data_IF_389534803689
#
_entry.id   IF_389534803689
#
_cell.length_a   1.000
_cell.length_b   1.000
_cell.length_c   1.000
_cell.angle_alpha   90.00
_cell.angle_beta   90.00
_cell.angle_gamma   90.00
#
_symmetry.space_group_name_H-M   'P 1'
#
loop_
_entity.id
_entity.type
_entity.pdbx_description
1 polymer ?
#
# COMPACT_ATOMS: atom_id res chain seq x y z
N UNK A 1 -28.38 -5.78 8.24
CA UNK A 1 -27.38 -5.46 8.74
C UNK A 1 -26.96 -7.23 8.63
N UNK A 2 -26.85 -7.37 6.70
CA UNK A 2 -25.94 -8.60 6.54
C UNK A 2 -25.34 -8.26 5.68
N UNK A 3 -24.95 -7.45 4.73
CA UNK A 3 -24.09 -6.96 4.12
C UNK A 3 -22.56 -6.17 4.35
N UNK A 4 -21.72 -6.62 5.10
CA UNK A 4 -20.77 -6.34 5.35
C UNK A 4 -18.96 -7.68 5.39
N UNK A 5 -19.44 -8.81 4.59
CA UNK A 5 -17.56 -9.47 4.54
C UNK A 5 -18.16 -10.07 3.72
N UNK A 6 -17.78 -9.07 2.11
CA UNK A 6 -17.64 -9.29 1.20
C UNK A 6 -16.41 -8.59 0.50
N UNK A 7 -15.44 -8.46 1.49
CA UNK A 7 -13.68 -8.00 0.77
C UNK A 7 -12.99 -8.38 1.42
N UNK A 8 -11.51 -8.84 0.67
CA UNK A 8 -10.39 -10.01 0.87
C UNK A 8 -10.65 -11.31 1.09
N UNK A 9 -10.60 -11.60 -0.69
CA UNK A 9 -10.38 -12.95 -1.31
C UNK A 9 -10.14 -12.55 -2.74
N UNK A 10 -10.02 -11.71 -3.53
CA UNK A 10 -9.99 -11.38 -4.49
C UNK A 10 -8.11 -11.22 -4.72
N UNK A 11 -7.10 -11.79 -5.30
CA UNK A 11 -6.02 -11.94 -5.54
C UNK A 11 -5.06 -12.93 -5.73
N UNK A 12 -5.58 -14.16 -7.09
CA UNK A 12 -4.59 -14.86 -6.96
C UNK A 12 -5.35 -15.68 -8.49
N UNK A 13 -5.58 -14.69 -9.76
CA UNK A 13 -6.10 -15.17 -11.26
C UNK A 13 -5.63 -16.34 -11.85
N UNK A 14 -5.76 -17.57 -11.80
CA UNK A 14 -5.50 -18.52 -12.82
C UNK A 14 -6.72 -19.39 -13.36
N UNK A 15 -7.06 -18.88 -14.60
CA UNK A 15 -7.94 -19.48 -15.19
C UNK A 15 -7.52 -20.36 -16.20
N UNK A 16 -8.53 -21.61 -16.82
CA UNK A 16 -9.61 -21.46 -16.85
C UNK A 16 -9.82 -23.29 -16.69
N UNK A 17 -11.00 -24.21 -16.56
CA UNK A 17 -12.26 -24.15 -17.29
C UNK A 17 -13.36 -24.56 -16.47
N UNK A 18 -14.19 -24.22 -16.22
CA UNK A 18 -15.54 -24.82 -15.51
C UNK A 18 -16.05 -25.36 -16.98
N UNK A 19 -16.02 -27.30 -17.02
CA UNK A 19 -17.14 -27.82 -17.73
C UNK A 19 -18.09 -28.61 -16.68
N UNK A 20 -19.60 -28.69 -17.61
CA UNK A 20 -20.73 -29.15 -16.91
C UNK A 20 -20.27 -30.68 -16.00
N UNK A 21 -20.75 -31.53 -15.12
CA UNK A 21 -20.22 -32.44 -14.33
C UNK A 21 -20.69 -33.61 -14.68
N UNK A 22 -21.46 -34.00 -16.11
CA UNK A 22 -22.24 -35.32 -16.16
C UNK A 22 -21.60 -35.87 -18.09
N UNK A 23 -20.93 -35.33 -18.66
CA UNK A 23 -20.62 -36.04 -19.63
C UNK A 23 -19.34 -36.12 -19.18
N UNK A 24 -18.27 -37.60 -20.10
CA UNK A 24 -17.03 -37.49 -19.35
C UNK A 24 -16.38 -36.99 -20.36
N UNK A 25 -14.89 -36.04 -19.25
CA UNK A 25 -13.54 -36.14 -20.21
C UNK A 25 -12.98 -35.24 -18.82
N UNK A 26 -12.87 -34.90 -17.94
CA UNK A 26 -12.40 -34.27 -16.75
C UNK A 26 -13.27 -34.74 -15.89
N UNK A 27 -12.86 -35.60 -14.70
CA UNK A 27 -13.87 -35.11 -12.91
C UNK A 27 -12.25 -34.21 -12.25
N UNK A 28 -13.13 -33.15 -11.92
CA UNK A 28 -12.74 -32.28 -11.67
C UNK A 28 -11.84 -33.29 -10.25
N UNK A 29 -10.59 -33.13 -9.91
CA UNK A 29 -9.78 -33.70 -8.81
C UNK A 29 -10.68 -32.98 -7.66
N UNK A 30 -10.48 -33.94 -5.99
CA UNK A 30 -10.98 -33.77 -5.09
C UNK A 30 -10.10 -31.94 -4.33
N UNK A 31 -8.80 -32.23 -4.63
CA UNK A 31 -8.12 -31.24 -4.27
C UNK A 31 -8.67 -29.78 -5.10
N UNK A 32 -9.01 -30.00 -6.46
CA UNK A 32 -9.45 -28.94 -7.11
C UNK A 32 -10.90 -28.42 -6.60
N UNK A 33 -11.90 -29.74 -6.15
CA UNK A 33 -12.80 -29.28 -5.74
C UNK A 33 -12.76 -28.17 -4.30
N UNK A 34 -12.11 -28.61 -3.48
CA UNK A 34 -11.76 -28.26 -2.17
C UNK A 34 -11.38 -26.99 -2.32
N UNK A 35 -10.32 -26.44 -3.40
CA UNK A 35 -9.94 -25.17 -3.89
C UNK A 35 -10.83 -24.32 -4.33
N UNK A 36 -11.89 -24.89 -5.06
CA UNK A 36 -12.96 -23.88 -5.73
C UNK A 36 -14.18 -23.95 -4.26
N UNK A 37 -14.89 -24.62 -3.76
CA UNK A 37 -15.37 -24.41 -2.47
C UNK A 37 -14.55 -23.37 -0.84
N UNK A 38 -13.55 -23.49 -1.13
CA UNK A 38 -12.96 -22.31 0.34
C UNK A 38 -13.22 -21.35 -0.95
N UNK A 39 -13.00 -20.90 -2.01
CA UNK A 39 -13.11 -19.65 -2.66
C UNK A 39 -14.16 -19.02 -2.41
N UNK A 40 -15.15 -20.17 -2.61
CA UNK A 40 -16.91 -19.67 -2.96
C UNK A 40 -17.26 -19.72 -1.61
N UNK A 41 -16.70 -19.88 -0.36
CA UNK A 41 -17.19 -19.44 0.95
C UNK A 41 -17.58 -20.58 1.26
N UNK A 42 -17.65 -22.10 1.22
CA UNK A 42 -17.71 -23.32 0.93
C UNK A 42 -17.41 -24.07 1.99
N UNK A 43 -17.20 -23.49 3.38
CA UNK A 43 -15.86 -24.42 4.03
C UNK A 43 -16.13 -25.53 4.78
N UNK A 44 -17.20 -25.96 5.21
CA UNK A 44 -17.57 -27.58 4.57
C UNK A 44 -17.12 -28.23 3.95
N UNK A 45 -17.64 -28.22 3.02
CA UNK A 45 -17.55 -28.55 2.07
C UNK A 45 -16.23 -28.76 1.26
N UNK A 46 -15.54 -27.97 1.40
CA UNK A 46 -14.10 -27.75 1.61
C UNK A 46 -13.18 -28.79 2.04
N UNK A 47 -13.32 -28.45 3.39
CA UNK A 47 -12.92 -29.60 4.27
C UNK A 47 -13.58 -31.05 3.91
N UNK A 48 -14.57 -31.35 3.35
CA UNK A 48 -14.70 -32.93 2.72
C UNK A 48 -14.13 -33.12 1.92
N UNK A 49 -13.75 -32.34 0.84
CA UNK A 49 -12.98 -32.60 -0.43
C UNK A 49 -12.07 -33.03 0.04
N UNK A 50 -10.95 -31.74 0.81
CA UNK A 50 -9.97 -31.42 1.51
C UNK A 50 -9.49 -33.52 1.99
N UNK A 51 -10.26 -33.48 2.99
CA UNK A 51 -9.98 -34.98 3.45
C UNK A 51 -10.85 -36.03 2.65
N UNK A 52 -11.37 -35.86 1.50
CA UNK A 52 -11.06 -37.22 0.09
C UNK A 52 -9.77 -36.93 -0.31
N UNK A 53 -8.92 -35.95 -0.71
CA UNK A 53 -8.17 -35.52 -1.64
C UNK A 53 -7.18 -36.47 -1.08
N UNK A 54 -6.95 -36.11 0.39
CA UNK A 54 -6.00 -36.49 1.86
C UNK A 54 -5.61 -37.98 1.62
N UNK A 55 -7.06 -38.63 1.60
CA UNK A 55 -7.24 -40.49 1.77
C UNK A 55 -6.59 -40.76 0.12
N UNK A 56 -6.81 -40.25 -0.44
CA UNK A 56 -6.38 -40.58 -2.37
C UNK A 56 -4.83 -40.37 -2.55
N UNK A 57 -4.54 -39.16 -1.97
CA UNK A 57 -3.16 -38.81 -2.79
C UNK A 57 -1.83 -38.77 -1.69
N UNK A 58 -2.47 -38.83 -0.73
CA UNK A 58 -1.61 -38.41 0.78
C UNK A 58 -1.78 -36.56 1.30
N UNK A 59 -1.69 -36.23 2.42
CA UNK A 59 -1.10 -35.00 2.98
C UNK A 59 -0.26 -34.55 1.79
N UNK A 60 -0.45 -32.82 2.38
CA UNK A 60 0.11 -32.17 0.69
C UNK A 60 0.41 -30.68 1.47
N UNK A 61 1.53 -30.06 1.80
CA UNK A 61 1.24 -28.40 1.91
C UNK A 61 0.50 -27.82 1.67
N UNK A 62 -0.39 -28.16 0.63
CA UNK A 62 -1.32 -27.27 -0.23
C UNK A 62 -3.01 -27.46 0.10
N UNK A 63 -2.97 -28.96 0.29
CA UNK A 63 -3.87 -29.69 1.10
C UNK A 63 -4.33 -29.35 1.92
N UNK A 64 -3.32 -29.43 2.77
CA UNK A 64 -3.46 -28.10 4.48
C UNK A 64 -3.61 -26.88 4.44
N UNK A 65 -3.16 -26.47 3.94
CA UNK A 65 -3.54 -25.27 3.63
C UNK A 65 -4.61 -24.84 2.99
N UNK A 66 -5.45 -25.34 2.28
CA UNK A 66 -6.73 -25.73 2.38
C UNK A 66 -7.81 -25.68 3.06
N UNK A 67 -7.21 -26.81 3.94
CA UNK A 67 -7.82 -27.38 4.83
C UNK A 67 -7.82 -26.22 6.14
N UNK A 68 -6.63 -25.08 6.47
CA UNK A 68 -6.45 -24.22 7.80
C UNK A 68 -6.83 -23.20 7.30
N UNK A 69 -7.31 -22.99 5.78
CA UNK A 69 -7.99 -21.43 5.89
C UNK A 69 -9.39 -21.39 5.84
N UNK A 70 -10.02 -23.16 4.91
CA UNK A 70 -11.51 -23.47 5.61
C UNK A 70 -11.84 -23.54 7.06
N UNK A 71 -10.66 -23.97 8.06
CA UNK A 71 -11.14 -24.10 9.54
C UNK A 71 -11.31 -22.20 9.97
N UNK A 72 -10.55 -21.92 9.48
CA UNK A 72 -10.51 -20.14 9.83
C UNK A 72 -11.58 -19.47 9.60
N UNK A 73 -12.30 -19.93 8.36
CA UNK A 73 -13.62 -19.39 7.65
C UNK A 73 -14.71 -19.84 8.66
N UNK A 74 -14.23 -21.28 9.09
CA UNK A 74 -15.49 -21.50 10.34
C UNK A 74 -15.51 -20.90 11.37
N UNK A 75 -14.30 -19.96 12.16
CA UNK A 75 -14.02 -19.41 13.22
C UNK A 75 -13.19 -20.79 14.08
N UNK A 76 -12.23 -21.57 13.36
CA UNK A 76 -11.73 -22.73 14.28
C UNK A 76 -10.32 -22.28 14.27
N UNK A 77 -9.89 -20.94 15.31
CA UNK A 77 -8.32 -20.10 14.54
C UNK A 77 -7.48 -21.34 14.90
N UNK A 78 -7.61 -22.52 16.05
CA UNK A 78 -6.57 -23.14 16.73
C UNK A 78 -6.17 -24.08 15.97
N UNK A 79 -7.45 -24.60 15.18
CA UNK A 79 -7.35 -25.82 14.25
C UNK A 79 -6.86 -25.58 13.07
N UNK A 80 -6.48 -24.13 12.77
CA UNK A 80 -6.23 -23.47 11.40
C UNK A 80 -4.99 -23.43 11.81
N UNK A 81 -4.29 -22.85 13.25
CA UNK A 81 -2.88 -22.81 13.16
C UNK A 81 -2.21 -23.99 12.96
N UNK A 82 -2.57 -25.15 13.98
CA UNK A 82 -2.19 -26.79 13.63
C UNK A 82 -2.17 -27.07 12.48
N UNK A 83 -3.12 -27.13 11.44
CA UNK A 83 -3.01 -27.57 9.98
C UNK A 83 -1.86 -26.26 9.24
N UNK A 84 -1.74 -25.17 9.68
CA UNK A 84 -0.91 -24.34 8.84
C UNK A 84 0.75 -24.93 9.72
N UNK A 85 1.02 -25.18 10.98
CA UNK A 85 2.06 -25.80 11.18
C UNK A 85 2.41 -27.30 11.01
N UNK A 86 1.23 -28.14 10.31
CA UNK A 86 1.68 -29.46 9.51
C UNK A 86 1.73 -29.33 7.72
N UNK A 87 1.50 -27.80 8.01
CA UNK A 87 1.97 -27.61 6.53
C UNK A 87 2.70 -27.15 6.16
N UNK A 88 3.75 -26.50 6.95
CA UNK A 88 4.61 -25.69 6.91
C UNK A 88 6.08 -26.92 7.35
N UNK A 89 5.73 -27.91 7.97
CA UNK A 89 6.19 -29.02 8.27
C UNK A 89 6.86 -29.76 7.17
N UNK A 90 5.88 -29.74 6.25
CA UNK A 90 6.07 -30.57 4.62
C UNK A 90 6.53 -29.67 3.94
N UNK A 91 6.97 -28.60 3.77
CA UNK A 91 7.50 -27.60 3.08
C UNK A 91 8.08 -26.01 3.64
N UNK A 92 9.11 -26.46 4.35
CA UNK A 92 9.68 -25.23 5.34
C UNK A 92 10.15 -23.97 4.63
N UNK A 93 9.97 -24.14 3.21
CA UNK A 93 10.59 -23.09 2.27
C UNK A 93 9.43 -22.28 1.24
N UNK A 94 8.53 -22.77 1.88
CA UNK A 94 7.04 -22.00 1.29
C UNK A 94 6.68 -21.31 1.79
N UNK A 95 7.12 -19.88 1.23
CA UNK A 95 6.39 -18.44 1.71
C UNK A 95 5.05 -17.97 1.96
N UNK A 96 4.14 -18.94 0.88
CA UNK A 96 2.72 -18.58 1.13
C UNK A 96 2.40 -19.83 2.36
N UNK A 97 2.47 -20.36 2.87
CA UNK A 97 2.34 -21.32 4.16
C UNK A 97 2.56 -20.23 5.20
N UNK A 98 3.74 -19.13 5.26
CA UNK A 98 3.96 -18.46 6.23
C UNK A 98 3.81 -16.99 6.33
N UNK A 99 3.13 -16.67 4.69
CA UNK A 99 2.14 -15.76 4.30
C UNK A 99 0.51 -16.17 5.21
N UNK A 100 0.12 -16.88 4.55
CA UNK A 100 -1.08 -17.75 5.43
C UNK A 100 -0.99 -17.55 7.16
N UNK A 101 0.30 -17.73 7.70
CA UNK A 101 0.77 -17.87 9.00
C UNK A 101 0.55 -16.15 9.64
N UNK A 102 0.94 -15.52 8.90
CA UNK A 102 0.76 -13.79 8.67
C UNK A 102 -0.06 -13.35 8.98
N UNK A 103 -1.27 -13.61 7.74
CA UNK A 103 -2.70 -13.46 7.82
C UNK A 103 -3.54 -13.64 8.86
N UNK A 104 -3.54 -15.13 8.86
CA UNK A 104 -4.06 -15.62 10.66
C UNK A 104 -3.96 -14.56 11.77
N UNK A 105 -2.71 -14.98 11.78
CA UNK A 105 -1.87 -13.77 13.33
C UNK A 105 -2.34 -12.41 13.38
N UNK A 106 -2.44 -11.78 11.79
CA UNK A 106 -2.74 -10.29 12.40
C UNK A 106 -4.31 -10.23 12.54
N UNK A 107 -5.04 -11.23 11.58
CA UNK A 107 -6.71 -10.86 11.74
C UNK A 107 -7.15 -11.15 13.56
N UNK A 108 -6.68 -12.68 13.56
CA UNK A 108 -7.01 -13.05 14.94
C UNK A 108 -6.39 -12.62 15.85
N UNK A 109 -5.62 -11.24 15.85
CA UNK A 109 -4.71 -11.50 17.00
C UNK A 109 -4.19 -12.32 17.92
N UNK A 110 -3.16 -13.34 17.09
CA UNK A 110 -2.68 -14.60 18.14
C UNK A 110 -1.23 -14.58 18.03
N UNK A 111 -0.88 -13.74 18.33
CA UNK A 111 0.59 -12.99 18.35
C UNK A 111 1.30 -14.27 18.82
N UNK A 112 1.20 -14.77 20.28
CA UNK A 112 1.70 -15.57 21.45
C UNK A 112 1.55 -17.02 20.60
N UNK A 113 0.39 -17.16 19.87
CA UNK A 113 0.17 -18.63 19.37
C UNK A 113 1.05 -18.85 18.63
N UNK A 114 1.56 -17.83 17.48
CA UNK A 114 2.34 -17.45 16.15
C UNK A 114 3.66 -17.73 16.97
N UNK A 115 4.23 -16.93 17.82
CA UNK A 115 5.61 -16.80 18.33
C UNK A 115 5.53 -18.59 18.89
N UNK A 116 5.04 -18.95 19.18
CA UNK A 116 5.58 -20.71 19.80
C UNK A 116 5.41 -21.75 18.74
N UNK A 117 4.75 -21.41 17.59
CA UNK A 117 4.83 -22.29 16.47
C UNK A 117 5.77 -22.02 16.16
N UNK A 118 6.02 -20.81 15.60
CA UNK A 118 7.40 -20.52 14.74
C UNK A 118 8.74 -20.85 15.45
N UNK A 119 8.80 -21.04 17.35
CA UNK A 119 9.73 -21.72 17.73
C UNK A 119 9.58 -23.47 17.93
N UNK A 120 9.00 -23.73 17.53
CA UNK A 120 7.95 -25.04 17.97
C UNK A 120 8.99 -25.96 16.08
N UNK A 121 8.45 -24.68 14.76
CA UNK A 121 8.87 -25.45 13.92
C UNK A 121 10.45 -25.56 13.40
N UNK A 122 11.17 -24.11 14.05
CA UNK A 122 12.66 -24.20 13.92
C UNK A 122 12.99 -25.35 14.91
N UNK A 123 12.77 -25.61 15.79
CA UNK A 123 13.11 -26.49 16.93
C UNK A 123 12.90 -28.29 16.15
N UNK A 124 11.89 -28.67 15.62
CA UNK A 124 11.77 -29.88 14.65
C UNK A 124 12.24 -29.63 13.28
N UNK A 125 12.12 -28.73 12.88
CA UNK A 125 13.00 -28.66 11.36
C UNK A 125 14.01 -27.89 10.70
N UNK A 126 14.38 -26.95 11.87
CA UNK A 126 15.59 -26.18 11.17
C UNK A 126 15.09 -24.70 10.97
N UNK A 127 15.83 -24.12 10.59
CA UNK A 127 16.02 -22.52 10.19
C UNK A 127 15.93 -22.71 8.40
N UNK A 128 15.22 -21.36 8.03
CA UNK A 128 14.44 -21.18 6.83
C UNK A 128 14.11 -19.69 7.12
N UNK A 129 14.47 -19.25 5.80
CA UNK A 129 14.26 -17.74 5.62
C UNK A 129 12.66 -17.10 5.81
N UNK A 130 11.98 -17.42 4.96
CA UNK A 130 10.48 -17.53 5.58
C UNK A 130 10.16 -17.65 6.87
N UNK A 131 10.65 -18.52 7.82
CA UNK A 131 10.16 -18.72 9.24
C UNK A 131 11.15 -17.48 9.80
N UNK A 132 12.27 -17.40 9.17
CA UNK A 132 12.92 -15.37 9.77
C UNK A 132 12.46 -14.50 9.70
N UNK A 133 11.73 -14.14 8.60
CA UNK A 133 11.45 -13.29 8.18
C UNK A 133 9.92 -13.08 8.91
N UNK A 134 9.08 -14.08 8.97
CA UNK A 134 7.80 -14.23 9.67
C UNK A 134 8.71 -14.14 11.56
N UNK A 135 9.58 -14.28 11.79
CA UNK A 135 9.61 -14.12 12.66
C UNK A 135 9.99 -12.62 13.45
N UNK A 136 10.61 -11.63 12.55
CA UNK A 136 11.18 -10.61 12.04
C UNK A 136 9.41 -9.71 12.11
N UNK A 137 9.01 -9.99 11.03
CA UNK A 137 7.42 -9.19 10.81
C UNK A 137 6.95 -9.59 12.52
N UNK A 138 6.52 -10.46 13.42
CA UNK A 138 6.39 -11.05 14.54
C UNK A 138 6.65 -9.84 15.67
N UNK A 139 8.40 -9.69 15.45
CA UNK A 139 8.54 -8.71 17.07
C UNK A 139 8.24 -7.28 16.36
N UNK A 140 8.30 -6.86 15.37
CA UNK A 140 8.10 -5.75 14.77
C UNK A 140 6.30 -5.23 15.18
N UNK A 141 5.50 -6.07 14.36
CA UNK A 141 4.31 -5.92 15.82
C UNK A 141 4.17 -5.84 16.96
N UNK A 142 4.98 -6.65 17.60
CA UNK A 142 5.44 -6.83 19.36
C UNK A 142 6.04 -5.37 19.99
N UNK A 143 6.03 -4.43 18.94
CA UNK A 143 7.13 -3.32 19.66
C UNK A 143 8.13 -4.25 19.52
N UNK A 144 9.05 -4.79 19.27
CA UNK A 144 10.35 -5.50 19.56
C UNK A 144 11.80 -4.92 18.21
N UNK A 145 11.83 -3.70 17.58
CA UNK A 145 12.49 -3.38 16.54
C UNK A 145 13.65 -3.79 16.59
N UNK A 146 14.28 -4.14 17.37
CA UNK A 146 15.59 -4.51 17.71
C UNK A 146 15.91 -5.93 16.96
N UNK A 147 14.63 -6.84 17.68
CA UNK A 147 14.49 -8.39 17.49
C UNK A 147 14.09 -8.30 16.05
N UNK A 148 13.31 -7.63 15.73
CA UNK A 148 12.70 -7.86 13.80
C UNK A 148 13.89 -7.59 13.26
N UNK A 149 14.55 -6.20 13.73
CA UNK A 149 15.78 -5.76 12.30
C UNK A 149 17.12 -7.43 12.39
N UNK A 150 16.96 -8.25 13.37
CA UNK A 150 18.01 -9.25 13.26
C UNK A 150 17.57 -9.97 12.78
N UNK A 151 16.35 -10.68 13.40
CA UNK A 151 15.44 -11.81 12.47
C UNK A 151 15.34 -11.61 10.95
N UNK A 152 14.76 -10.13 10.62
CA UNK A 152 15.09 -9.98 8.96
C UNK A 152 16.45 -10.07 8.08
N UNK A 153 17.35 -9.69 9.15
CA UNK A 153 18.42 -9.95 8.51
C UNK A 153 19.26 -11.23 8.51
N UNK A 154 18.65 -12.05 9.03
CA UNK A 154 19.12 -13.81 9.61
C UNK A 154 17.84 -14.15 7.95
N UNK A 155 16.81 -13.82 7.81
CA UNK A 155 15.96 -14.27 6.93
C UNK A 155 16.93 -13.51 5.13
N UNK A 156 17.00 -12.89 5.30
CA UNK A 156 18.10 -12.00 3.36
C UNK A 156 19.28 -12.82 3.97
N UNK A 157 20.22 -13.25 5.11
CA UNK A 157 21.51 -14.19 4.69
C UNK A 157 20.93 -15.71 4.56
N UNK A 158 20.00 -16.35 4.74
CA UNK A 158 19.66 -17.62 4.22
C UNK A 158 18.84 -17.59 3.29
N UNK A 159 18.05 -16.34 2.83
CA UNK A 159 18.15 -16.00 1.06
C UNK A 159 18.22 -14.67 0.80
N UNK A 160 18.99 -14.17 -0.08
CA UNK A 160 19.27 -13.16 -0.44
C UNK A 160 18.37 -12.50 -1.64
N UNK A 161 17.39 -13.30 -1.43
CA UNK A 161 16.35 -13.17 -2.91
C UNK A 161 15.12 -13.11 -1.94
N UNK A 162 14.92 -12.90 -0.64
CA UNK A 162 13.30 -13.03 0.10
C UNK A 162 12.86 -11.64 0.12
N UNK A 163 12.28 -11.61 -0.80
CA UNK A 163 11.46 -10.40 -1.14
C UNK A 163 10.87 -10.07 0.05
N UNK A 164 10.19 -10.76 0.76
CA UNK A 164 9.22 -9.96 2.09
C UNK A 164 10.33 -9.32 3.25
N UNK A 165 11.41 -10.25 3.43
CA UNK A 165 12.45 -10.09 4.37
C UNK A 165 12.77 -8.72 3.69
N UNK A 166 13.30 -8.08 2.67
CA UNK A 166 13.81 -6.97 2.31
C UNK A 166 13.07 -5.90 2.78
N UNK A 167 11.27 -5.93 2.17
CA UNK A 167 10.37 -5.37 2.30
C UNK A 167 10.64 -5.17 3.72
N UNK A 168 10.36 -5.59 4.54
CA UNK A 168 10.05 -5.61 5.96
C UNK A 168 11.36 -4.86 6.62
N UNK A 169 12.29 -4.99 6.47
CA UNK A 169 13.39 -4.85 7.03
C UNK A 169 14.01 -3.07 6.37
N UNK A 170 13.62 -2.84 4.88
CA UNK A 170 13.71 -1.26 4.90
C UNK A 170 12.60 -0.40 5.12
N UNK A 171 11.33 -1.06 5.65
CA UNK A 171 9.91 -0.64 6.18
C UNK A 171 10.64 -0.23 7.48
N UNK A 172 11.12 -1.06 8.51
CA UNK A 172 11.59 -1.02 9.56
C UNK A 172 12.90 0.05 10.31
N UNK A 173 13.65 0.03 9.40
CA UNK A 173 14.58 0.88 8.70
C UNK A 173 14.79 2.14 8.26
N UNK A 174 13.76 2.73 7.82
CA UNK A 174 13.02 3.78 7.54
C UNK A 174 12.25 4.64 8.87
N UNK A 175 11.32 3.46 9.65
CA UNK A 175 10.71 4.43 10.49
C UNK A 175 11.66 4.19 12.04
N UNK A 176 13.40 3.29 11.68
CA UNK A 176 14.14 4.18 13.05
C UNK A 176 15.33 5.19 12.30
N UNK A 177 15.28 5.45 11.35
CA UNK A 177 15.73 6.57 10.62
C UNK A 177 16.73 6.06 9.96
N UNK A 178 17.52 4.87 9.53
CA UNK A 178 18.61 4.00 9.34
C UNK A 178 18.29 3.98 7.64
N UNK A 179 17.85 4.81 7.18
CA UNK A 179 18.42 5.24 5.74
C UNK A 179 19.24 4.58 4.92
N UNK A 180 20.58 5.08 5.12
CA UNK A 180 21.50 4.34 4.47
C UNK A 180 21.54 2.31 4.64
N UNK A 181 21.28 2.09 5.56
CA UNK A 181 20.94 0.56 5.51
C UNK A 181 19.57 0.36 4.82
N UNK A 182 18.53 1.03 5.04
CA UNK A 182 16.70 0.49 4.34
C UNK A 182 17.52 0.63 2.70
N UNK A 183 18.30 1.66 2.03
CA UNK A 183 18.28 1.35 0.64
C UNK A 183 18.96 0.46 0.57
N UNK A 184 19.59 0.07 1.29
CA UNK A 184 20.34 -1.91 0.59
C UNK A 184 19.56 -2.74 0.62
N UNK A 185 17.76 -2.60 1.47
CA UNK A 185 17.16 -3.63 1.85
C UNK A 185 16.28 -3.54 0.41
N UNK A 186 16.12 -1.98 0.19
CA UNK A 186 15.07 -1.82 -0.69
C UNK A 186 15.74 -1.82 -2.26
N UNK A 187 16.75 -1.47 -2.53
CA UNK A 187 17.55 -1.65 -3.50
C UNK A 187 17.13 -3.44 -3.85
N UNK A 188 17.42 -4.46 -3.03
CA UNK A 188 16.93 -5.76 -3.93
C UNK A 188 15.86 -5.98 -3.53
N UNK A 189 14.86 -5.09 -2.85
CA UNK A 189 13.19 -5.34 -3.36
C UNK A 189 12.86 -5.25 -4.60
N UNK A 190 13.15 -3.82 -5.20
CA UNK A 190 13.33 -3.39 -6.44
C UNK A 190 14.05 -3.94 -7.15
N UNK A 191 15.10 -4.60 -7.14
CA UNK A 191 15.51 -5.58 -8.20
C UNK A 191 15.01 -7.01 -8.30
N UNK A 192 14.15 -7.54 -7.39
CA UNK A 192 13.36 -8.35 -7.43
C UNK A 192 11.90 -8.25 -7.95
N UNK A 193 11.54 -6.97 -7.46
CA UNK A 193 10.23 -6.45 -8.10
C UNK A 193 10.40 -5.18 -8.75
N UNK A 194 11.08 -4.93 -10.13
CA UNK A 194 11.24 -3.71 -10.60
C UNK A 194 9.70 -3.16 -11.12
N UNK A 195 8.81 -3.44 -11.15
CA UNK A 195 7.28 -3.35 -11.61
C UNK A 195 6.48 -3.05 -9.99
N UNK A 196 7.19 -3.28 -9.30
CA UNK A 196 6.73 -2.68 -7.55
C UNK A 196 6.56 -0.57 -7.43
N UNK A 197 5.66 -0.34 -8.18
CA UNK A 197 5.36 1.13 -8.15
C UNK A 197 5.57 1.30 -6.50
N UNK A 198 4.90 0.66 -5.51
CA UNK A 198 5.50 1.49 -4.33
C UNK A 198 6.79 1.16 -3.63
N UNK A 199 7.53 0.15 -3.89
CA UNK A 199 8.89 -0.52 -3.84
C UNK A 199 9.64 1.03 -4.31
N UNK A 200 9.43 1.07 -5.63
CA UNK A 200 10.41 2.11 -6.29
C UNK A 200 10.00 3.58 -5.94
N UNK A 201 8.70 3.88 -5.32
CA UNK A 201 8.46 5.36 -5.14
C UNK A 201 8.81 5.09 -2.98
N UNK A 202 9.09 3.89 -2.46
CA UNK A 202 9.89 4.07 -1.05
C UNK A 202 11.43 4.10 -1.18
N UNK A 203 12.01 3.77 -2.26
CA UNK A 203 13.38 3.56 -2.24
C UNK A 203 13.78 5.15 -2.69
N UNK A 204 12.90 5.74 -3.35
CA UNK A 204 13.27 6.84 -4.21
C UNK A 204 12.81 7.89 -3.01
N UNK A 205 12.03 7.89 -2.03
CA UNK A 205 11.95 8.53 -0.43
C UNK A 205 12.87 8.30 0.11
N UNK A 206 13.59 7.05 0.47
CA UNK A 206 14.26 6.95 1.30
C UNK A 206 15.89 7.77 0.85
N UNK A 207 16.38 7.68 -0.50
CA UNK A 207 17.41 8.33 -0.84
C UNK A 207 17.24 10.07 -0.53
N UNK A 208 16.12 10.52 -0.97
CA UNK A 208 15.62 11.97 -0.45
C UNK A 208 15.65 12.17 0.94
N UNK A 209 15.69 11.03 2.19
CA UNK A 209 15.53 11.34 3.00
C UNK A 209 16.96 11.20 3.44
N UNK A 210 18.16 10.70 3.08
CA UNK A 210 19.43 10.67 2.89
C UNK A 210 20.36 12.05 2.21
N UNK A 211 19.71 13.21 2.01
CA UNK A 211 19.73 13.61 1.22
C UNK A 211 20.33 13.40 -0.48
N UNK A 212 20.71 12.00 -0.96
CA UNK A 212 20.85 11.75 -1.96
C UNK A 212 20.30 12.06 -3.26
N UNK A 213 19.83 13.35 -3.67
CA UNK A 213 18.69 14.27 -4.09
C UNK A 213 18.94 13.33 -5.97
N UNK A 214 20.33 13.37 -6.49
CA UNK A 214 20.73 12.87 -7.61
C UNK A 214 20.48 11.75 -7.93
N UNK A 215 20.84 10.72 -6.94
CA UNK A 215 19.91 9.31 -6.43
C UNK A 215 18.80 8.54 -7.10
N UNK A 216 17.87 9.26 -5.79
CA UNK A 216 16.42 9.88 -6.30
C UNK A 216 15.74 9.86 -7.28
N UNK A 217 16.34 11.58 -8.28
CA UNK A 217 16.13 11.61 -9.49
C UNK A 217 16.25 10.42 -10.34
N UNK A 218 17.42 9.71 -10.20
CA UNK A 218 17.67 9.00 -11.54
C UNK A 218 16.39 7.60 -11.12
N UNK A 219 16.31 7.34 -9.92
CA UNK A 219 15.43 6.34 -9.76
C UNK A 219 14.35 6.49 -10.35
N UNK A 220 13.46 7.55 -9.89
CA UNK A 220 12.32 8.10 -10.08
C UNK A 220 11.97 8.04 -11.88
N UNK A 221 13.46 8.67 -12.43
CA UNK A 221 13.37 8.88 -13.94
C UNK A 221 13.54 7.85 -14.86
N UNK A 222 14.31 6.57 -14.00
CA UNK A 222 13.80 5.14 -14.47
C UNK A 222 12.59 4.49 -14.51
N UNK A 223 12.29 4.75 -13.72
CA UNK A 223 10.76 4.43 -12.99
C UNK A 223 9.52 4.76 -14.15
N UNK A 224 9.94 6.12 -14.57
CA UNK A 224 8.45 6.73 -14.86
C UNK A 224 8.78 6.53 -16.26
N UNK A 225 9.68 6.55 -17.01
CA UNK A 225 10.51 5.69 -18.08
C UNK A 225 10.20 4.72 -18.71
N UNK A 226 10.33 3.65 -17.47
CA UNK A 226 9.53 2.37 -17.76
C UNK A 226 7.65 2.29 -17.60
N UNK A 227 7.12 3.45 -16.65
CA UNK A 227 5.67 3.79 -16.57
C UNK A 227 5.19 2.85 -15.47
N UNK A 228 6.10 2.11 -14.55
CA UNK A 228 6.03 1.93 -13.21
C UNK A 228 5.00 3.20 -12.30
N UNK A 229 6.08 4.10 -12.24
CA UNK A 229 5.66 5.48 -11.49
C UNK A 229 4.73 6.46 -12.66
N UNK A 230 4.13 7.32 -12.10
CA UNK A 230 4.00 8.72 -12.52
C UNK A 230 4.38 9.49 -12.25
N UNK A 231 4.66 10.83 -13.12
CA UNK A 231 5.52 12.31 -12.61
C UNK A 231 4.55 12.78 -11.35
N UNK A 232 3.42 12.71 -11.40
CA UNK A 232 2.56 13.54 -10.55
C UNK A 232 2.82 12.69 -8.85
N UNK A 233 3.22 11.15 -8.82
CA UNK A 233 3.79 10.51 -7.57
C UNK A 233 4.67 11.03 -6.96
N UNK A 234 5.72 11.01 -7.88
CA UNK A 234 7.03 11.39 -7.94
C UNK A 234 7.27 13.29 -7.25
N UNK A 235 6.41 14.16 -7.98
CA UNK A 235 6.33 15.27 -7.73
C UNK A 235 5.63 15.48 -5.88
N UNK A 236 4.50 14.85 -5.94
CA UNK A 236 4.24 14.45 -4.44
C UNK A 236 5.60 14.08 -3.82
N UNK A 237 5.71 13.39 -3.41
CA UNK A 237 7.17 12.74 -2.85
C UNK A 237 7.84 13.96 -2.42
N UNK A 238 8.69 14.74 -3.47
CA UNK A 238 9.10 15.99 -3.74
C UNK A 238 8.42 17.38 -2.96
N UNK A 239 7.13 17.09 -3.07
CA UNK A 239 6.57 18.06 -2.21
C UNK A 239 6.35 17.68 -0.82
N UNK A 240 6.28 16.89 -0.52
CA UNK A 240 6.16 16.09 1.16
C UNK A 240 7.90 15.91 2.04
N UNK A 241 8.46 16.50 0.75
CA UNK A 241 10.07 16.83 1.22
C UNK A 241 10.65 17.82 1.12
N UNK A 242 9.71 18.92 1.13
CA UNK A 242 10.34 20.13 0.84
C UNK A 242 10.81 20.54 0.09
N UNK A 243 10.85 19.68 -1.45
CA UNK A 243 11.47 20.31 -2.44
C UNK A 243 10.81 20.82 -3.47
N UNK A 244 10.00 21.68 -3.76
CA UNK A 244 9.26 22.65 -4.45
C UNK A 244 9.49 22.41 -5.61
N UNK A 245 10.89 23.16 -5.89
CA UNK A 245 11.87 22.88 -7.30
C UNK A 245 11.35 21.90 -8.39
N UNK A 246 11.71 20.37 -7.19
CA UNK A 246 11.49 19.18 -8.15
C UNK A 246 10.03 18.89 -8.08
N UNK A 247 9.15 19.02 -7.30
CA UNK A 247 7.52 18.83 -7.63
C UNK A 247 6.97 20.29 -8.40
N UNK A 248 7.28 21.11 -9.05
CA UNK A 248 6.92 21.66 -10.21
C UNK A 248 7.40 21.35 -11.14
N UNK A 249 8.80 20.64 -11.25
CA UNK A 249 9.30 19.98 -12.42
C UNK A 249 8.65 18.82 -13.25
N UNK A 250 8.58 18.05 -11.66
CA UNK A 250 7.81 16.56 -12.26
C UNK A 250 5.66 16.88 -12.57
N UNK A 251 5.43 18.16 -11.74
CA UNK A 251 3.89 18.36 -12.04
C UNK A 251 3.72 19.52 -13.58
N UNK A 252 5.01 19.95 -14.00
CA UNK A 252 4.89 20.32 -15.44
C UNK A 252 4.63 19.33 -16.22
N UNK A 253 5.80 18.17 -16.23
CA UNK A 253 5.29 16.90 -16.92
C UNK A 253 4.71 15.89 -16.58
N UNK A 254 4.02 16.30 -15.59
CA UNK A 254 2.32 15.06 -15.79
C UNK A 254 1.79 16.15 -16.38
N UNK A 255 1.20 17.55 -16.71
CA UNK A 255 0.38 18.29 -17.24
C UNK A 255 0.61 18.29 -18.82
N UNK A 256 1.91 17.57 -18.96
CA UNK A 256 2.36 17.53 -20.60
C UNK A 256 1.03 16.66 -21.07
N UNK A 257 1.23 15.64 -20.33
CA UNK A 257 0.45 13.73 -20.34
C UNK A 257 -0.93 14.25 -20.39
N UNK A 258 -1.17 14.85 -19.09
CA UNK A 258 -2.73 15.61 -18.84
C UNK A 258 -3.08 16.28 -18.85
N UNK A 259 -3.12 17.26 -19.68
CA UNK A 259 -3.26 18.86 -19.77
C UNK A 259 -4.25 19.49 -19.31
N UNK A 260 -5.57 18.65 -18.88
CA UNK A 260 -6.94 19.25 -18.33
C UNK A 260 -7.38 18.23 -17.25
N UNK A 261 -6.00 17.86 -16.45
CA UNK A 261 -6.69 16.97 -15.53
C UNK A 261 -6.71 17.97 -14.20
N UNK A 262 -7.43 18.20 -13.54
CA UNK A 262 -8.28 19.14 -12.58
C UNK A 262 -7.12 19.06 -11.09
N UNK A 263 -6.61 17.36 -10.73
CA UNK A 263 -5.75 17.50 -9.67
C UNK A 263 -4.46 17.88 -10.13
N UNK A 264 -4.03 17.40 -11.42
CA UNK A 264 -2.95 18.02 -11.75
C UNK A 264 -2.54 19.52 -11.73
N UNK A 265 -3.86 20.33 -12.69
CA UNK A 265 -3.96 22.05 -12.68
C UNK A 265 -3.90 22.75 -11.24
N UNK A 266 -4.38 21.81 -10.68
CA UNK A 266 -4.39 22.17 -8.55
C UNK A 266 -3.44 22.54 -8.25
N UNK A 267 -2.31 21.45 -8.00
CA UNK A 267 -1.72 21.03 -7.09
C UNK A 267 -0.60 21.69 -7.78
N UNK A 268 -0.19 21.77 -9.14
CA UNK A 268 0.90 22.97 -9.69
C UNK A 268 0.32 24.07 -9.52
N UNK A 269 -0.38 24.37 -9.55
CA UNK A 269 -1.00 25.61 -9.01
C UNK A 269 -0.87 26.29 -7.11
N UNK A 270 -1.32 25.47 -6.77
CA UNK A 270 -0.69 25.40 -5.31
C UNK A 270 0.73 25.50 -4.53
N UNK A 271 1.73 24.62 -5.34
CA UNK A 271 2.98 24.44 -5.44
C UNK A 271 3.93 25.96 -5.54
N UNK A 272 2.80 26.09 -6.58
CA UNK A 272 3.85 27.74 -7.06
C UNK A 272 2.75 29.29 -6.27
N UNK A 273 2.16 28.48 -5.60
CA UNK A 273 1.17 29.83 -5.11
C UNK A 273 1.98 29.49 -3.39
N UNK A 274 2.60 28.67 -2.88
CA UNK A 274 3.12 28.62 -1.50
C UNK A 274 4.46 29.24 -1.88
N UNK A 275 5.75 29.09 -2.96
CA UNK A 275 6.86 29.70 -3.00
C UNK A 275 6.43 30.93 -3.76
N UNK A 276 5.28 31.56 -3.52
CA UNK A 276 5.29 32.62 -4.52
C UNK A 276 5.39 33.15 -6.07
N UNK A 277 5.92 31.50 -6.70
CA UNK A 277 6.40 32.06 -8.21
C UNK A 277 5.18 31.72 -9.15
N UNK A 278 6.21 32.98 -10.02
CA UNK A 278 5.37 32.92 -11.32
C UNK A 278 3.30 32.96 -10.89
N UNK A 279 2.95 33.82 -9.99
CA UNK A 279 1.92 33.82 -9.19
C UNK A 279 0.79 33.95 -10.30
N UNK A 280 1.03 34.67 -11.65
CA UNK A 280 -0.39 35.63 -12.77
C UNK A 280 -0.18 33.83 -13.44
N UNK A 281 0.54 32.75 -13.58
CA UNK A 281 0.17 31.66 -14.27
C UNK A 281 -0.14 30.68 -13.38
N UNK A 282 -0.21 30.35 -11.93
CA UNK A 282 -0.79 29.48 -11.40
C UNK A 282 -2.20 29.80 -11.73
N UNK A 283 -2.43 31.12 -11.13
CA UNK A 283 -3.58 32.22 -10.93
C UNK A 283 -4.77 31.28 -12.52
N UNK A 284 -3.94 31.28 -13.50
CA UNK A 284 -4.54 30.57 -15.23
C UNK A 284 -4.45 28.82 -14.96
N UNK A 285 -4.08 28.39 -14.18
CA UNK A 285 -4.00 26.73 -13.81
C UNK A 285 -4.95 26.51 -12.74
N UNK A 286 -5.20 27.10 -11.85
CA UNK A 286 -6.19 26.98 -10.91
C UNK A 286 -7.36 27.22 -11.45
N UNK A 287 -7.45 28.19 -12.09
CA UNK A 287 -9.11 28.81 -12.73
C UNK A 287 -9.24 27.71 -13.83
N UNK A 288 -8.52 27.22 -14.40
CA UNK A 288 -8.77 25.71 -14.86
C UNK A 288 -9.71 24.79 -14.31
N UNK A 289 -8.30 24.29 -13.40
CA UNK A 289 -8.88 23.03 -12.47
C UNK A 289 -10.44 23.42 -11.89
N UNK A 290 -10.60 24.63 -11.34
CA UNK A 290 -11.76 25.47 -11.49
C UNK A 290 -13.25 25.70 -12.38
N UNK A 291 -12.87 25.69 -13.61
CA UNK A 291 -13.69 25.24 -14.87
C UNK A 291 -13.77 24.40 -15.24
N UNK A 292 -13.05 23.06 -15.02
CA UNK A 292 -13.20 21.55 -14.82
C UNK A 292 -14.04 20.99 -13.66
N UNK A 293 -13.41 21.35 -12.91
CA UNK A 293 -14.78 20.78 -11.47
C UNK A 293 -14.70 21.84 -10.26
N UNK A 294 -16.46 22.80 -10.67
CA UNK A 294 -16.27 24.07 -9.89
C UNK A 294 -16.78 23.84 -8.39
N UNK A 295 -17.28 22.57 -8.17
CA UNK A 295 -18.11 22.02 -7.26
C UNK A 295 -17.05 21.56 -5.85
N UNK A 296 -15.55 20.93 -6.13
CA UNK A 296 -14.52 20.66 -5.46
C UNK A 296 -13.87 22.33 -4.78
N UNK A 297 -14.07 22.06 -3.32
CA UNK A 297 -13.76 22.90 -2.27
C UNK A 297 -12.11 23.37 -2.54
N UNK A 298 -11.44 22.67 -2.67
CA UNK A 298 -10.08 22.52 -2.64
C UNK A 298 -9.36 22.92 -3.97
N UNK A 299 -10.36 23.28 -4.72
CA UNK A 299 -9.80 23.91 -6.06
C UNK A 299 -10.29 25.50 -6.06
N UNK A 300 -11.47 25.29 -5.51
CA UNK A 300 -12.01 27.00 -5.01
C UNK A 300 -11.28 27.35 -4.16
N UNK A 301 -10.46 26.79 -3.24
CA UNK A 301 -9.24 27.07 -2.15
C UNK A 301 -8.20 27.90 -2.20
N UNK A 302 -7.33 26.65 -3.76
CA UNK A 302 -6.31 27.17 -4.44
C UNK A 302 -6.66 28.37 -4.82
N UNK A 303 -7.69 28.73 -6.01
CA UNK A 303 -7.93 29.67 -6.86
C UNK A 303 -8.39 30.71 -6.19
N UNK A 304 -8.90 30.79 -4.37
CA UNK A 304 -8.97 31.94 -3.49
C UNK A 304 -7.73 32.25 -3.13
N UNK A 305 -6.94 31.38 -3.09
CA UNK A 305 -5.28 31.96 -2.38
C UNK A 305 -4.79 32.47 -3.03
N UNK A 306 -4.58 32.32 -4.41
CA UNK A 306 -3.99 32.71 -5.42
C UNK A 306 -4.80 34.07 -5.89
N UNK A 307 -5.93 34.57 -6.43
CA UNK A 307 -6.36 35.45 -6.09
C UNK A 307 -6.09 36.47 -4.63
N UNK A 308 -5.98 36.01 -3.95
CA UNK A 308 -5.64 36.84 -2.55
C UNK A 308 -3.58 37.33 -2.26
N UNK A 309 -3.13 36.52 -2.67
CA UNK A 309 -1.63 36.76 -3.32
C UNK A 309 -1.45 37.29 -4.49
N UNK A 310 -1.91 37.89 -5.58
CA UNK A 310 -2.11 38.74 -6.52
C UNK A 310 -2.99 39.74 -5.94
N UNK A 311 -3.47 40.25 -4.58
CA UNK A 311 -3.61 41.50 -4.31
C UNK A 311 -5.58 41.62 -4.29
N UNK A 312 -6.54 40.69 -5.11
CA UNK A 312 -7.93 40.67 -5.65
C UNK A 312 -8.46 40.30 -3.94
N UNK A 313 -8.41 40.37 -2.80
CA UNK A 313 -9.06 40.00 -1.98
C UNK A 313 -10.48 40.50 -2.27
N UNK A 314 -11.31 41.14 -2.99
CA UNK A 314 -12.75 40.55 -2.63
C UNK A 314 -13.00 39.65 -3.43
N UNK A 315 -12.36 39.14 -4.55
CA UNK A 315 -12.74 38.14 -5.52
C UNK A 315 -12.61 36.84 -4.55
N UNK A 316 -11.01 36.65 -3.47
CA UNK A 316 -10.91 36.04 -3.20
C UNK A 316 -12.23 35.41 -2.05
N UNK A 317 -12.48 36.81 -1.29
CA UNK A 317 -13.54 36.16 -0.62
C UNK A 317 -14.62 35.88 -0.69
N UNK A 318 -14.61 36.03 -2.28
CA UNK A 318 -16.38 35.68 -2.90
C UNK A 318 -15.95 34.44 -3.67
N UNK A 319 -14.54 33.90 -3.86
CA UNK A 319 -14.62 32.48 -4.11
C UNK A 319 -14.86 31.97 -2.65
N UNK A 320 -14.05 31.77 -1.91
CA UNK A 320 -13.83 31.29 -0.47
C UNK A 320 -15.10 30.79 0.38
N UNK A 321 -16.25 31.84 0.30
CA UNK A 321 -17.64 31.99 0.34
C UNK A 321 -18.07 30.66 -0.24
N UNK A 322 -17.96 30.40 -1.67
CA UNK A 322 -18.67 29.11 -2.49
C UNK A 322 -17.62 28.29 -1.88
N UNK A 323 -16.63 28.23 -1.82
CA UNK A 323 -15.30 26.81 -0.81
C UNK A 323 -16.61 26.34 0.05
N UNK A 324 -17.06 27.44 1.47
CA UNK A 324 -17.03 26.83 2.48
C UNK A 324 -19.04 26.52 2.34
N UNK A 325 -19.69 27.07 1.24
CA UNK A 325 -20.67 26.27 0.81
C UNK A 325 -20.96 25.04 0.13
N UNK A 326 -20.05 24.54 -0.47
CA UNK A 326 -19.48 23.00 -0.56
C UNK A 326 -19.53 22.17 0.19
N UNK A 327 -18.01 22.88 1.21
CA UNK A 327 -18.03 21.90 2.41
C UNK A 327 -19.24 21.56 3.09
N UNK A 328 -18.92 20.28 3.89
CA UNK A 328 -19.73 20.12 4.53
C UNK A 328 -19.78 20.36 5.87
N UNK A 329 -20.78 20.54 6.95
CA UNK A 329 -21.02 21.14 8.16
C UNK A 329 -20.21 20.37 9.10
N UNK A 330 -19.99 19.10 9.18
CA UNK A 330 -19.09 18.33 9.80
C UNK A 330 -17.54 17.77 8.66
N UNK A 331 -17.54 18.50 7.94
CA UNK A 331 -16.06 18.42 7.20
C UNK A 331 -15.04 18.74 7.65
N UNK A 332 -13.92 17.68 7.63
CA UNK A 332 -12.50 18.10 8.33
C UNK A 332 -11.86 18.99 7.18
N UNK A 333 -12.37 19.84 6.30
CA UNK A 333 -11.34 20.86 5.73
C UNK A 333 -11.92 21.86 6.19
N UNK A 334 -13.57 22.33 6.65
CA UNK A 334 -13.85 23.33 6.94
C UNK A 334 -13.45 24.50 8.10
N UNK A 335 -12.93 24.03 8.67
CA UNK A 335 -12.52 24.96 9.89
C UNK A 335 -11.36 25.50 8.98
N UNK A 336 -10.44 24.97 8.75
CA UNK A 336 -9.03 25.86 7.78
C UNK A 336 -9.81 27.01 6.42
N UNK A 337 -10.96 25.89 5.89
CA UNK A 337 -11.33 27.14 4.80
C UNK A 337 -12.22 28.12 5.62
N UNK A 338 -12.54 28.41 7.08
CA UNK A 338 -13.21 29.34 8.01
C UNK A 338 -12.05 30.60 8.05
N UNK A 339 -10.43 29.89 8.22
CA UNK A 339 -9.75 30.53 8.65
C UNK A 339 -9.08 31.01 7.25
N UNK A 340 -8.77 30.56 6.60
CA UNK A 340 -8.81 31.28 5.23
C UNK A 340 -9.29 32.19 4.60
N UNK A 341 -10.95 32.33 5.37
CA UNK A 341 -11.60 32.98 4.42
C UNK A 341 -11.55 34.62 5.59
N UNK A 342 -11.13 33.89 7.01
CA UNK A 342 -11.21 35.48 7.99
C UNK A 342 -9.83 36.13 7.82
N UNK A 343 -8.96 35.22 7.04
CA UNK A 343 -7.15 35.82 6.54
C UNK A 343 -7.44 36.80 5.15
N UNK A 344 -8.60 36.32 3.77
CA UNK A 344 -8.84 37.19 3.28
C UNK A 344 -10.05 38.37 3.63
N UNK A 345 -10.84 38.18 4.91
CA UNK A 345 -11.67 39.48 4.46
C UNK A 345 -10.90 40.24 5.77
N UNK A 346 -9.56 39.99 6.38
CA UNK A 346 -9.03 40.84 7.15
C UNK A 346 -8.31 41.79 6.28
N UNK A 347 -7.40 40.98 4.95
CA UNK A 347 -6.64 41.94 3.90
C UNK A 347 -7.51 42.98 2.74
N UNK A 348 -8.64 42.61 2.73
CA UNK A 348 -9.68 42.71 2.22
C UNK A 348 -9.78 44.15 3.09
N UNK A 349 -10.26 43.97 4.21
CA UNK A 349 -10.72 45.11 5.36
C UNK A 349 -9.82 46.11 5.60
N UNK A 350 -8.17 45.85 5.42
CA UNK A 350 -7.18 46.71 5.42
C UNK A 350 -6.66 47.69 4.46
N UNK A 351 -7.30 47.74 3.47
CA UNK A 351 -7.04 48.35 2.03
C UNK A 351 -8.48 49.45 1.94
N UNK A 352 -9.56 49.20 3.08
CA UNK A 352 -10.43 50.12 3.14
C UNK A 352 -9.79 51.53 3.82
#
# INVERSE_FOLDING_TARGET
MRLARQAICCALLGAFVISNPQCGAYRAGHAQLAHAYLRDGLYDQALAETRRAIRQDGPNDRLLLIAALARLGLDEVDAALELIGQAVALAPDNDDLYRALRDICEKEERFAQTEKLLAQLRADHGESASLWATEGWLHARQERPDAAVEALRQATRLDEHHLFAHIELGRLLIAEGRFVEAEGALVEAVRIQPDDRQLVLTLGDCQLRQGLAERAARTFDQALTAGVVSAVDIARIYYERERPDRAIEYYERALIGAPDDPLILNNLAWTYAEEGLRLSYALNLSMRAVKLDAESPVYLDTYAELLHLLGRHAHAVAIMRQALAREPADGEHRAYLEGQMAKFHHAFATRL
#
